data_IF_584529989988
#
_entry.id   IF_584529989988
#
_cell.length_a   1.000
_cell.length_b   1.000
_cell.length_c   1.000
_cell.angle_alpha   90.00
_cell.angle_beta   90.00
_cell.angle_gamma   90.00
#
_symmetry.space_group_name_H-M   'P 1'
#
loop_
_entity.id
_entity.type
_entity.pdbx_description
1 polymer ?
#
# COMPACT_ATOMS: atom_id res chain seq x y z
N UNK A 1 -12.30 -2.58 -14.41
CA UNK A 1 -12.88 -4.15 -13.67
C UNK A 1 -11.19 -3.54 -12.61
N UNK A 2 -10.99 -2.83 -11.68
CA UNK A 2 -9.64 -2.97 -10.71
C UNK A 2 -9.75 -4.54 -10.59
N UNK A 3 -8.85 -5.07 -11.22
CA UNK A 3 -8.03 -6.35 -10.24
C UNK A 3 -7.75 -6.60 -9.11
N UNK A 4 -8.37 -6.91 -7.96
CA UNK A 4 -7.71 -7.58 -6.68
C UNK A 4 -6.33 -8.25 -6.63
N UNK A 5 -6.06 -6.75 -5.61
CA UNK A 5 -4.06 -7.55 -5.59
C UNK A 5 -4.07 -9.05 -5.73
N UNK A 6 -3.01 -9.16 -6.03
CA UNK A 6 -3.01 -10.89 -5.92
C UNK A 6 -1.87 -11.13 -5.15
N UNK A 7 -1.80 -12.13 -3.50
CA UNK A 7 -1.00 -12.09 -3.20
C UNK A 7 -0.59 -13.45 -3.20
N UNK A 8 0.38 -14.31 -3.77
CA UNK A 8 0.96 -15.54 -3.41
C UNK A 8 1.63 -15.93 -2.13
N UNK A 9 1.20 -16.72 -1.48
CA UNK A 9 1.12 -17.61 -0.39
C UNK A 9 1.86 -19.10 -0.45
N UNK A 10 3.01 -18.98 -0.03
CA UNK A 10 3.76 -20.17 0.08
C UNK A 10 4.28 -21.02 1.28
N UNK A 11 3.30 -21.59 1.87
CA UNK A 11 3.76 -22.18 3.02
C UNK A 11 3.22 -23.67 2.90
N UNK A 12 4.11 -24.54 3.73
CA UNK A 12 4.06 -25.87 3.79
C UNK A 12 3.06 -26.36 4.80
N UNK A 13 2.40 -25.62 5.52
CA UNK A 13 1.78 -25.67 6.93
C UNK A 13 0.08 -25.14 6.39
N UNK A 14 -0.35 -26.30 6.07
CA UNK A 14 -2.04 -25.75 5.54
C UNK A 14 -3.14 -25.20 6.36
N UNK A 15 -3.03 -25.16 7.59
CA UNK A 15 -3.34 -24.58 8.34
C UNK A 15 -3.46 -23.14 8.72
N UNK A 16 -1.57 -22.92 8.50
CA UNK A 16 -1.27 -21.50 8.73
C UNK A 16 -1.77 -20.71 7.26
N UNK A 17 -1.54 -21.46 6.09
CA UNK A 17 -1.88 -21.07 4.82
C UNK A 17 -3.37 -20.69 4.67
N UNK A 18 -4.59 -21.46 5.52
CA UNK A 18 -5.60 -21.20 5.06
C UNK A 18 -5.87 -19.89 6.01
N UNK A 19 -5.19 -19.79 7.45
CA UNK A 19 -5.55 -18.27 8.40
C UNK A 19 -4.92 -17.29 7.18
N UNK A 20 -3.92 -17.26 6.95
CA UNK A 20 -3.52 -16.19 6.03
C UNK A 20 -4.81 -15.48 4.97
N UNK A 21 -4.93 -16.96 4.36
CA UNK A 21 -5.65 -16.25 3.05
C UNK A 21 -7.14 -15.85 3.79
N UNK A 22 -7.30 -16.13 4.94
CA UNK A 22 -8.60 -15.42 5.27
C UNK A 22 -8.34 -14.04 5.54
N UNK A 23 -7.33 -13.54 6.09
CA UNK A 23 -6.98 -12.30 6.86
C UNK A 23 -6.46 -11.59 5.73
N UNK A 24 -5.87 -11.94 4.56
CA UNK A 24 -6.12 -11.60 3.02
C UNK A 24 -7.21 -11.10 2.49
N UNK A 25 -7.82 -11.68 2.50
CA UNK A 25 -9.75 -12.07 1.29
C UNK A 25 -10.04 -10.79 2.64
N UNK A 26 -10.02 -10.74 3.88
CA UNK A 26 -10.91 -10.09 4.30
C UNK A 26 -10.19 -8.53 4.07
N UNK A 27 -9.15 -8.38 4.03
CA UNK A 27 -8.08 -7.02 3.71
C UNK A 27 -8.40 -6.81 2.07
N UNK A 28 -9.24 -7.51 1.55
CA UNK A 28 -9.52 -7.05 -0.15
C UNK A 28 -7.89 -7.53 -1.13
N UNK A 29 -7.63 -8.68 -0.45
CA UNK A 29 -6.47 -9.13 -1.31
C UNK A 29 -6.99 -10.67 -2.20
N UNK A 30 -6.93 -10.99 -3.01
CA UNK A 30 -6.84 -12.16 -3.94
C UNK A 30 -5.89 -13.27 -3.51
N UNK A 31 -5.47 -13.76 -2.47
CA UNK A 31 -4.45 -14.92 -1.68
C UNK A 31 -4.58 -16.16 -2.86
N UNK A 32 -3.25 -16.58 -3.41
CA UNK A 32 -3.37 -17.48 -3.53
C UNK A 32 -2.28 -18.52 -2.71
N UNK A 33 -2.79 -19.31 -2.27
CA UNK A 33 -2.32 -20.68 -1.39
C UNK A 33 -1.58 -21.89 -2.56
N UNK A 34 -0.21 -22.09 -2.03
CA UNK A 34 0.34 -22.98 -2.49
C UNK A 34 1.41 -23.74 -1.15
N UNK A 35 1.25 -25.07 -1.10
CA UNK A 35 1.58 -25.52 0.22
C UNK A 35 2.89 -26.84 -0.48
N UNK A 36 3.31 -26.25 -1.56
CA UNK A 36 4.64 -26.78 -2.10
C UNK A 36 6.06 -25.93 -2.61
N UNK A 37 6.88 -25.79 -2.73
CA UNK A 37 7.82 -25.22 -2.91
C UNK A 37 8.27 -25.30 -4.27
N UNK A 38 7.89 -26.28 -5.08
CA UNK A 38 8.04 -26.60 -6.27
C UNK A 38 7.13 -26.33 -7.30
N UNK A 39 5.87 -26.51 -7.21
CA UNK A 39 4.53 -25.81 -7.71
C UNK A 39 4.22 -24.80 -8.37
N UNK A 40 4.62 -23.90 -7.70
CA UNK A 40 4.01 -22.45 -7.05
C UNK A 40 3.78 -21.79 -8.96
N UNK A 41 4.61 -22.06 -9.89
CA UNK A 41 4.30 -21.75 -11.41
C UNK A 41 3.35 -22.14 -11.71
N UNK A 42 2.90 -23.15 -11.76
CA UNK A 42 2.12 -24.07 -12.42
C UNK A 42 0.47 -23.27 -12.27
N UNK A 43 0.76 -22.82 -10.70
CA UNK A 43 -0.77 -21.97 -10.15
C UNK A 43 -0.86 -20.64 -10.78
N UNK A 44 -0.04 -20.39 -11.56
CA UNK A 44 -0.06 -18.72 -11.65
C UNK A 44 -0.73 -19.12 -13.31
N UNK A 45 -1.64 -18.76 -13.69
CA UNK A 45 -2.50 -18.49 -15.43
C UNK A 45 -1.52 -17.67 -15.90
N UNK A 46 -0.19 -17.60 -17.09
CA UNK A 46 0.48 -16.40 -17.15
C UNK A 46 0.37 -15.40 -17.55
N UNK A 47 -1.01 -14.74 -16.76
CA UNK A 47 -1.43 -13.15 -17.11
C UNK A 47 -1.55 -12.74 -15.10
N UNK A 48 -1.13 -13.49 -14.61
CA UNK A 48 -1.67 -13.12 -13.35
C UNK A 48 -0.78 -12.30 -13.00
N UNK A 49 -0.81 -11.01 -12.56
CA UNK A 49 0.41 -10.03 -12.02
C UNK A 49 0.25 -10.43 -10.48
N UNK A 50 1.44 -10.50 -9.69
CA UNK A 50 1.87 -10.69 -8.29
C UNK A 50 1.72 -9.58 -7.91
N UNK A 51 1.52 -8.94 -6.51
CA UNK A 51 1.89 -7.73 -5.87
C UNK A 51 3.09 -8.25 -5.17
N UNK A 52 2.89 -9.26 -4.19
CA UNK A 52 3.82 -9.93 -3.00
C UNK A 52 3.78 -10.93 -3.28
N UNK A 53 4.96 -11.93 -2.89
CA UNK A 53 4.92 -12.78 -2.52
C UNK A 53 5.17 -13.15 -0.52
N UNK A 54 4.72 -13.91 -0.17
CA UNK A 54 4.74 -14.97 1.72
C UNK A 54 5.11 -16.06 1.76
N UNK A 55 6.22 -15.96 2.18
CA UNK A 55 7.28 -17.31 1.97
C UNK A 55 7.39 -17.32 3.61
N UNK A 56 5.99 -18.93 3.99
CA UNK A 56 6.87 -19.49 5.25
C UNK A 56 7.78 -20.22 5.16
N UNK A 57 7.27 -21.75 5.97
CA UNK A 57 8.54 -22.82 6.29
C UNK A 57 8.57 -23.48 5.06
N UNK A 58 9.84 -23.58 4.85
CA UNK A 58 10.55 -24.48 3.47
C UNK A 58 11.13 -25.86 4.12
N UNK A 59 11.30 -26.97 3.56
CA UNK A 59 11.72 -28.22 4.12
C UNK A 59 12.99 -28.16 4.33
N UNK A 60 13.83 -27.07 3.67
CA UNK A 60 15.57 -26.79 3.99
C UNK A 60 15.38 -25.84 3.41
N UNK A 61 16.85 -24.95 3.64
CA UNK A 61 17.40 -23.95 2.97
C UNK A 61 18.22 -23.75 1.93
N UNK A 62 18.57 -24.73 1.43
CA UNK A 62 18.59 -24.90 0.27
C UNK A 62 17.63 -24.60 -0.81
N UNK A 63 15.94 -25.28 -0.57
CA UNK A 63 14.89 -24.96 -1.44
C UNK A 63 14.86 -23.60 -1.24
N UNK A 64 14.48 -23.13 0.16
CA UNK A 64 14.20 -22.03 -0.23
C UNK A 64 15.33 -21.32 -1.34
N UNK A 65 16.64 -21.16 -0.60
CA UNK A 65 17.45 -20.47 -1.59
C UNK A 65 17.01 -20.36 -3.23
N UNK A 66 16.80 -21.82 -3.82
CA UNK A 66 16.68 -21.84 -5.09
C UNK A 66 15.04 -21.34 -5.47
N UNK A 67 14.03 -21.50 -4.35
CA UNK A 67 13.07 -20.85 -4.53
C UNK A 67 12.72 -19.59 -4.63
N UNK A 68 13.98 -18.23 -3.78
CA UNK A 68 14.14 -17.52 -4.07
C UNK A 68 14.97 -16.86 -5.85
N UNK A 69 15.85 -17.66 -5.99
CA UNK A 69 16.09 -17.79 -7.43
C UNK A 69 15.03 -17.90 -8.51
N UNK A 70 14.51 -18.79 -8.14
CA UNK A 70 12.99 -18.98 -9.23
C UNK A 70 12.32 -17.63 -9.05
N UNK A 71 11.46 -17.51 -8.38
CA UNK A 71 10.86 -16.09 -8.25
C UNK A 71 11.74 -14.79 -8.47
N UNK A 72 12.70 -14.48 -8.18
CA UNK A 72 13.98 -13.67 -9.08
C UNK A 72 13.75 -13.74 -10.26
N UNK A 73 13.89 -14.66 -11.05
CA UNK A 73 14.04 -15.11 -12.30
C UNK A 73 12.65 -14.65 -13.47
N UNK A 74 11.45 -15.16 -12.52
CA UNK A 74 10.18 -14.55 -13.17
C UNK A 74 10.25 -12.79 -12.87
N UNK A 75 10.49 -12.85 -12.13
CA UNK A 75 10.07 -11.15 -11.66
C UNK A 75 11.20 -10.97 -10.81
N UNK A 76 11.76 -9.65 -11.18
CA UNK A 76 13.23 -9.49 -10.58
C UNK A 76 13.09 -8.10 -9.95
N UNK A 77 11.91 -7.68 -9.93
CA UNK A 77 11.23 -6.80 -8.62
C UNK A 77 9.72 -6.85 -7.90
N UNK A 78 10.04 -8.57 -7.81
CA UNK A 78 8.64 -8.91 -7.19
C UNK A 78 8.85 -8.70 -5.35
N UNK A 79 7.69 -8.41 -4.45
CA UNK A 79 8.60 -7.86 -3.44
C UNK A 79 7.98 -9.54 -2.75
N UNK A 80 9.08 -9.89 -1.39
CA UNK A 80 9.05 -10.74 -1.25
C UNK A 80 8.67 -10.62 0.40
N UNK A 81 8.07 -11.44 1.18
CA UNK A 81 8.02 -11.44 2.92
C UNK A 81 8.02 -12.55 3.38
N UNK A 82 9.27 -12.54 4.34
CA UNK A 82 9.20 -13.90 5.18
C UNK A 82 8.50 -14.15 6.34
N UNK A 83 7.60 -15.06 6.20
CA UNK A 83 6.64 -15.46 6.87
C UNK A 83 7.83 -16.14 8.58
N UNK A 84 7.63 -15.71 9.82
CA UNK A 84 8.61 -16.05 10.79
C UNK A 84 7.54 -16.70 11.86
N UNK A 85 7.46 -17.53 12.85
CA UNK A 85 7.27 -17.80 13.98
C UNK A 85 7.75 -16.79 15.05
N UNK A 86 6.71 -16.46 16.05
CA UNK A 86 7.32 -16.03 17.29
C UNK A 86 8.78 -16.31 17.97
N UNK A 87 9.43 -15.69 17.74
CA UNK A 87 10.82 -16.31 18.41
C UNK A 87 12.06 -16.72 17.74
N UNK A 88 11.34 -17.39 16.64
CA UNK A 88 12.34 -18.07 15.77
C UNK A 88 12.99 -17.03 14.72
N UNK A 89 14.17 -17.27 14.44
CA UNK A 89 15.28 -16.28 13.42
C UNK A 89 15.38 -17.25 12.20
N UNK A 90 14.81 -16.96 11.52
CA UNK A 90 14.69 -17.50 9.81
C UNK A 90 16.09 -17.22 9.32
N UNK A 91 16.98 -18.38 9.06
CA UNK A 91 18.50 -18.70 8.21
C UNK A 91 19.09 -17.55 7.18
N UNK A 92 18.12 -17.27 7.24
CA UNK A 92 18.24 -16.31 5.58
C UNK A 92 18.87 -14.85 6.50
N UNK A 93 19.87 -14.34 5.65
CA UNK A 93 20.29 -13.01 5.76
C UNK A 93 19.69 -11.69 4.60
N UNK A 94 19.01 -11.25 5.11
CA UNK A 94 18.30 -9.87 4.32
C UNK A 94 19.50 -9.35 3.92
N UNK A 95 20.13 -9.56 2.22
CA UNK A 95 20.91 -8.52 1.42
C UNK A 95 20.30 -7.56 1.19
N UNK A 96 21.55 -6.23 1.20
CA UNK A 96 20.25 -5.04 0.51
C UNK A 96 21.07 -5.13 -0.68
N UNK A 97 19.86 -5.01 -1.22
CA UNK A 97 19.27 -5.40 -3.19
C UNK A 97 19.29 -6.78 -3.05
N UNK A 98 18.40 -7.69 -2.38
CA UNK A 98 17.53 -8.74 -2.49
C UNK A 98 15.84 -7.52 -2.53
N UNK A 99 14.89 -8.45 -3.50
CA UNK A 99 13.09 -8.38 -2.99
C UNK A 99 12.71 -8.61 -1.86
N UNK A 100 13.48 -9.08 -0.79
CA UNK A 100 13.27 -9.23 0.50
C UNK A 100 12.59 -8.05 1.36
N UNK A 101 11.81 -7.58 1.41
CA UNK A 101 11.34 -6.32 2.18
C UNK A 101 11.23 -6.55 3.62
N UNK A 102 10.91 -7.52 3.95
CA UNK A 102 10.69 -7.67 5.66
C UNK A 102 10.43 -9.10 5.90
N UNK A 103 9.92 -9.04 7.04
CA UNK A 103 9.67 -9.96 7.93
C UNK A 103 8.03 -9.97 8.40
N UNK A 104 7.03 -10.64 8.52
CA UNK A 104 5.54 -11.41 9.41
C UNK A 104 5.94 -11.67 10.11
N UNK A 105 5.77 -11.53 11.80
CA UNK A 105 5.46 -12.11 12.56
C UNK A 105 4.20 -13.28 12.47
N UNK A 106 3.81 -14.47 13.06
CA UNK A 106 2.84 -15.45 12.79
C UNK A 106 2.40 -15.65 14.22
N UNK A 107 0.90 -15.34 14.22
CA UNK A 107 -0.20 -14.75 13.82
C UNK A 107 0.01 -13.72 13.07
N UNK A 108 -0.51 -13.08 12.10
CA UNK A 108 0.37 -11.68 11.59
C UNK A 108 -1.42 -11.12 12.37
N UNK A 109 -0.85 -9.92 13.00
CA UNK A 109 -1.68 -8.83 12.86
C UNK A 109 -2.38 -8.03 11.77
N UNK A 110 -3.39 -7.17 11.50
CA UNK A 110 -3.47 -6.45 10.88
C UNK A 110 -2.94 -5.63 9.97
N UNK A 111 -2.20 -4.26 11.07
CA UNK A 111 -0.88 -3.92 10.96
C UNK A 111 -0.19 -3.99 10.10
N UNK A 112 0.49 -4.99 10.50
CA UNK A 112 1.44 -5.72 9.63
C UNK A 112 1.63 -6.05 8.20
N UNK A 113 0.62 -6.27 8.00
CA UNK A 113 0.26 -6.74 6.82
C UNK A 113 -0.37 -6.34 5.74
N UNK A 114 -1.42 -5.01 6.14
CA UNK A 114 -1.18 -3.38 5.49
C UNK A 114 -0.09 -2.91 5.01
N UNK A 115 0.61 -2.11 6.56
CA UNK A 115 2.24 -1.85 6.32
C UNK A 115 2.91 -2.71 5.02
N UNK A 116 2.59 -4.27 4.94
CA UNK A 116 3.28 -5.07 3.98
C UNK A 116 2.95 -4.92 2.83
N UNK A 117 2.00 -5.12 2.28
CA UNK A 117 1.02 -4.77 1.72
C UNK A 117 1.52 -3.64 0.64
N UNK A 118 1.41 -2.63 1.65
CA UNK A 118 1.79 -1.06 1.20
C UNK A 118 3.23 -0.60 1.09
N UNK A 119 4.46 -0.81 1.49
CA UNK A 119 5.51 -0.91 0.89
C UNK A 119 5.91 -2.05 -0.07
N UNK A 120 5.31 -3.22 -0.57
CA UNK A 120 5.27 -3.78 -1.55
C UNK A 120 4.94 -2.81 -2.80
N UNK A 121 4.03 -2.11 -2.62
CA UNK A 121 3.08 -1.17 -3.46
C UNK A 121 4.29 -0.29 -4.12
N UNK A 122 4.93 0.47 -2.95
CA UNK A 122 5.86 1.40 -3.30
C UNK A 122 7.22 1.12 -3.32
N UNK A 123 7.18 -0.04 -3.26
CA UNK A 123 8.31 -0.90 -3.79
C UNK A 123 8.33 -1.17 -5.76
N UNK A 124 7.16 -1.68 -5.96
CA UNK A 124 7.08 -2.60 -6.61
C UNK A 124 6.68 -0.95 -8.12
N UNK A 125 6.27 -0.03 -7.73
CA UNK A 125 6.24 1.43 -8.37
C UNK A 125 7.91 2.19 -8.63
N UNK A 126 8.58 2.18 -7.55
CA UNK A 126 9.78 2.90 -7.58
C UNK A 126 10.99 1.98 -8.35
N UNK A 127 10.39 0.25 -8.53
CA UNK A 127 11.22 -0.04 -9.64
C UNK A 127 10.67 0.00 -11.06
N UNK A 128 9.80 -0.35 -11.10
CA UNK A 128 8.64 -0.26 -12.40
C UNK A 128 8.65 0.87 -13.30
N UNK A 129 9.24 2.06 -12.55
CA UNK A 129 8.73 3.44 -13.41
C UNK A 129 10.09 3.16 -14.66
N UNK A 130 10.37 2.79 -14.98
CA UNK A 130 11.41 2.62 -15.84
C UNK A 130 10.78 2.06 -17.36
N UNK A 131 9.76 1.46 -17.45
CA UNK A 131 8.49 0.75 -19.09
C UNK A 131 7.18 1.57 -17.94
N UNK A 132 6.99 2.13 -19.27
CA UNK A 132 5.19 3.14 -19.56
C UNK A 132 4.64 2.19 -19.45
N UNK A 133 3.96 1.56 -18.81
CA UNK A 133 2.16 1.39 -18.39
C UNK A 133 2.00 1.63 -16.98
N UNK A 134 1.31 2.68 -17.36
CA UNK A 134 0.87 3.58 -15.87
C UNK A 134 -0.54 2.48 -15.62
N UNK A 135 -0.09 1.87 -14.63
CA UNK A 135 -1.33 1.24 -13.51
C UNK A 135 -2.08 1.90 -12.51
N UNK A 136 -3.04 2.26 -11.93
CA UNK A 136 -3.52 3.02 -11.31
C UNK A 136 -3.46 1.94 -10.15
N UNK A 137 -3.02 2.60 -9.52
CA UNK A 137 -2.39 2.65 -7.68
C UNK A 137 -3.24 2.05 -7.11
N UNK A 138 -3.41 0.88 -6.61
CA UNK A 138 -4.61 0.24 -5.57
C UNK A 138 -4.35 1.11 -4.49
N UNK A 139 -4.28 2.67 -4.39
CA UNK A 139 -4.69 2.92 -3.30
C UNK A 139 -5.93 3.49 -2.44
N UNK A 140 -7.03 2.42 -2.82
CA UNK A 140 -8.20 1.94 -2.45
C UNK A 140 -7.99 0.84 -1.20
N UNK A 141 -6.32 0.53 -1.29
CA UNK A 141 -6.23 -0.47 0.16
C UNK A 141 -5.94 0.44 1.40
N UNK A 142 -5.90 1.23 1.08
CA UNK A 142 -5.94 2.37 2.77
C UNK A 142 -7.33 2.01 3.34
N UNK A 143 -8.23 2.10 2.63
CA UNK A 143 -9.96 2.56 2.96
C UNK A 143 -10.49 0.87 3.24
N UNK A 144 -9.66 0.19 4.22
CA UNK A 144 -10.11 -1.28 4.70
C UNK A 144 -11.38 -1.24 5.29
N UNK A 145 -11.81 -2.64 4.51
CA UNK A 145 -13.10 -3.07 4.91
C UNK A 145 -14.11 -3.82 4.35
N UNK A 146 -15.21 -4.56 4.14
CA UNK A 146 -16.31 -5.58 3.12
C UNK A 146 -17.29 -5.07 3.32
N UNK A 147 -17.87 -3.92 4.72
CA UNK A 147 -19.12 -3.31 5.11
C UNK A 147 -19.27 -2.64 3.52
N UNK A 148 -20.54 -3.48 3.04
CA UNK A 148 -21.61 -2.39 2.26
C UNK A 148 -21.27 -0.81 2.50
N UNK A 149 -21.13 -0.03 3.07
CA UNK A 149 -20.63 1.10 3.69
C UNK A 149 -19.77 1.68 2.73
N UNK A 150 -18.38 0.69 3.26
CA UNK A 150 -17.23 0.78 2.72
C UNK A 150 -17.16 0.64 1.47
N UNK A 151 -17.73 -0.38 0.44
CA UNK A 151 -17.67 -0.40 -0.91
C UNK A 151 -18.87 0.77 -1.66
N UNK A 152 -19.56 1.05 -1.13
CA UNK A 152 -20.10 2.06 -1.48
C UNK A 152 -18.90 3.56 -1.95
N UNK A 153 -18.80 4.14 -0.29
CA UNK A 153 -17.82 5.01 -0.71
C UNK A 153 -16.52 4.53 -1.82
N UNK A 154 -16.14 3.06 -1.52
CA UNK A 154 -15.22 3.56 -2.58
C UNK A 154 -15.51 3.47 -4.04
N UNK A 155 -16.99 2.96 -4.50
CA UNK A 155 -17.71 3.47 -5.57
C UNK A 155 -17.86 4.95 -5.90
N UNK A 156 -18.24 5.72 -4.89
CA UNK A 156 -18.45 7.33 -4.96
C UNK A 156 -16.97 7.76 -5.21
N UNK A 157 -15.81 7.32 -4.54
CA UNK A 157 -14.47 7.92 -4.62
C UNK A 157 -14.37 7.80 -6.03
N UNK A 158 -14.02 6.61 -7.45
CA UNK A 158 -13.96 6.40 -8.26
C UNK A 158 -14.46 7.07 -9.18
N UNK A 159 -15.77 7.58 -8.90
CA UNK A 159 -16.94 8.22 -9.70
C UNK A 159 -16.79 9.77 -9.22
N UNK A 160 -15.97 10.16 -8.30
CA UNK A 160 -15.63 11.97 -8.56
C UNK A 160 -14.40 11.70 -8.38
N UNK A 161 -13.13 10.97 -8.68
CA UNK A 161 -11.91 11.16 -8.65
C UNK A 161 -11.65 11.95 -10.60
N UNK A 162 -12.45 11.55 -11.01
CA UNK A 162 -12.63 12.14 -12.42
C UNK A 162 -13.18 13.47 -12.85
N UNK A 163 -13.83 13.39 -11.65
CA UNK A 163 -14.76 15.12 -11.88
C UNK A 163 -14.00 16.30 -11.45
N UNK A 164 -13.35 17.39 -12.23
CA UNK A 164 -13.37 18.62 -11.35
C UNK A 164 -14.52 19.39 -10.44
N UNK A 165 -15.27 18.55 -9.72
CA UNK A 165 -16.27 19.20 -8.47
C UNK A 165 -15.55 19.14 -7.64
N UNK A 166 -15.96 20.47 -6.69
CA UNK A 166 -15.41 20.21 -5.08
C UNK A 166 -15.75 19.02 -4.38
N UNK A 167 -15.41 18.32 -3.13
CA UNK A 167 -15.70 17.02 -2.68
C UNK A 167 -15.55 17.29 -1.39
N UNK A 168 -17.14 17.41 -0.90
CA UNK A 168 -17.09 17.11 0.72
C UNK A 168 -17.35 16.27 1.33
N UNK A 169 -16.16 15.70 2.56
CA UNK A 169 -16.08 14.46 3.04
C UNK A 169 -16.59 14.70 4.54
N UNK A 170 -18.00 13.90 5.01
CA UNK A 170 -18.31 14.15 6.37
C UNK A 170 -18.16 12.94 6.94
N UNK A 171 -17.73 13.01 8.09
CA UNK A 171 -17.62 11.76 8.58
C UNK A 171 -17.06 12.03 10.50
N UNK A 172 -17.45 11.12 11.54
CA UNK A 172 -16.59 11.28 12.78
C UNK A 172 -14.94 11.64 12.92
N UNK A 173 -14.33 11.79 13.87
CA UNK A 173 -13.23 11.81 14.02
C UNK A 173 -12.44 10.35 14.07
N UNK A 174 -10.99 10.16 13.24
CA UNK A 174 -10.51 9.15 12.98
C UNK A 174 -11.28 8.01 12.16
N UNK A 175 -12.54 8.75 11.43
CA UNK A 175 -13.24 7.44 10.05
C UNK A 175 -12.35 7.21 9.14
N UNK A 176 -11.23 8.36 8.71
CA UNK A 176 -10.51 8.03 8.12
C UNK A 176 -10.67 9.35 6.64
N UNK A 177 -11.42 9.86 7.11
CA UNK A 177 -11.63 11.57 5.81
C UNK A 177 -10.13 11.74 4.89
N UNK A 178 -9.32 11.71 5.81
CA UNK A 178 -8.04 12.27 4.45
C UNK A 178 -7.25 11.11 3.58
N UNK A 179 -7.96 9.71 4.52
CA UNK A 179 -7.51 8.83 3.42
C UNK A 179 -8.28 8.80 2.21
N UNK A 180 -9.56 9.09 2.31
CA UNK A 180 -10.57 9.05 1.05
C UNK A 180 -10.20 10.43 0.43
N UNK A 181 -9.50 11.64 0.85
CA UNK A 181 -9.32 12.81 0.06
C UNK A 181 -8.25 12.34 -0.44
N UNK A 182 -7.28 11.85 0.31
CA UNK A 182 -5.35 11.20 -0.69
C UNK A 182 -6.36 10.80 -1.93
N UNK A 183 -7.05 9.60 -1.50
CA UNK A 183 -7.53 8.23 -2.83
C UNK A 183 -7.89 8.92 -3.77
N UNK A 184 -9.13 9.80 -3.34
CA UNK A 184 -9.59 10.81 -4.94
C UNK A 184 -8.62 11.22 -5.80
N UNK A 185 -7.39 12.31 -4.80
CA UNK A 185 -6.48 13.16 -5.73
C UNK A 185 -5.67 12.14 -6.41
N UNK A 186 -5.14 11.07 -5.64
CA UNK A 186 -4.39 9.89 -6.47
C UNK A 186 -5.12 9.17 -7.72
N UNK A 187 -6.54 8.88 -8.03
CA UNK A 187 -7.14 8.58 -8.89
C UNK A 187 -7.98 9.63 -9.60
N UNK A 188 -7.64 11.06 -9.72
CA UNK A 188 -7.71 12.18 -10.20
C UNK A 188 -6.96 12.38 -11.44
N UNK A 189 -7.47 12.85 -12.29
CA UNK A 189 -6.42 13.30 -13.50
C UNK A 189 -5.23 14.58 -12.80
N UNK A 190 -5.30 14.78 -11.59
CA UNK A 190 -4.27 14.98 -11.39
C UNK A 190 -3.14 15.03 -10.30
N UNK A 191 -3.26 13.51 -10.55
CA UNK A 191 -2.46 12.69 -9.65
C UNK A 191 -0.93 12.87 -9.17
N UNK A 192 -0.24 13.63 -10.31
CA UNK A 192 1.28 14.33 -10.30
C UNK A 192 1.07 15.38 -10.38
N UNK A 193 0.42 16.03 -9.44
CA UNK A 193 0.52 17.45 -8.96
C UNK A 193 0.70 17.03 -7.68
N UNK A 194 0.74 18.35 -7.04
CA UNK A 194 0.84 18.18 -5.00
C UNK A 194 -0.63 18.09 -4.67
N UNK A 195 -0.37 17.31 -3.74
CA UNK A 195 -1.29 17.03 -2.45
C UNK A 195 -1.11 18.05 -1.31
N UNK A 196 -1.85 18.81 -0.98
CA UNK A 196 -1.71 19.93 0.18
C UNK A 196 -2.51 19.63 1.22
N UNK A 197 -2.22 18.78 2.44
CA UNK A 197 -3.31 18.57 3.23
C UNK A 197 -3.03 19.92 4.19
N UNK A 198 -3.96 20.10 4.88
CA UNK A 198 -4.37 21.29 6.05
C UNK A 198 -5.27 21.20 6.84
N UNK A 199 -4.88 20.95 8.32
CA UNK A 199 -5.48 20.74 9.20
C UNK A 199 -5.65 21.96 10.14
N UNK A 200 -6.99 22.69 9.81
CA UNK A 200 -7.54 24.24 9.86
C UNK A 200 -7.66 24.30 11.73
N UNK A 201 -8.07 22.70 12.16
CA UNK A 201 -8.25 22.87 13.05
C UNK A 201 -7.47 22.86 14.64
N UNK A 202 -5.81 22.67 13.96
CA UNK A 202 -4.72 22.66 14.40
C UNK A 202 -4.23 23.61 14.36
N UNK A 203 -4.39 25.14 13.64
CA UNK A 203 -3.75 25.81 13.06
C UNK A 203 -4.22 27.00 14.39
N UNK A 204 -3.92 27.84 15.36
CA UNK A 204 -4.14 28.73 15.94
C UNK A 204 -5.27 30.06 15.00
N UNK A 205 -6.36 30.52 15.38
CA UNK A 205 -6.78 31.31 14.64
C UNK A 205 -6.18 32.86 14.22
N UNK A 206 -5.25 33.17 14.54
CA UNK A 206 -4.63 34.12 14.27
C UNK A 206 -3.64 33.89 13.10
N UNK A 207 -3.31 32.81 13.14
CA UNK A 207 -2.25 32.40 12.09
C UNK A 207 -2.90 31.84 10.76
N UNK A 208 -4.29 31.08 10.82
CA UNK A 208 -4.47 30.73 10.11
C UNK A 208 -4.82 31.30 8.32
N UNK A 209 -5.18 32.84 8.48
CA UNK A 209 -5.20 33.19 7.29
C UNK A 209 -3.49 33.29 6.51
N UNK A 210 -2.67 33.96 7.44
CA UNK A 210 -1.39 33.17 7.17
C UNK A 210 -0.86 32.25 6.41
N UNK A 211 -1.05 31.16 7.02
CA UNK A 211 -0.69 29.55 7.15
C UNK A 211 -1.75 29.39 5.25
N UNK A 212 -2.53 29.78 5.32
CA UNK A 212 -3.46 29.58 4.19
C UNK A 212 -3.31 30.37 2.94
N UNK A 213 -2.96 31.26 2.96
CA UNK A 213 -2.84 32.58 1.73
C UNK A 213 -1.35 32.76 1.79
N UNK A 214 -0.56 32.74 3.07
CA UNK A 214 0.84 33.30 2.66
C UNK A 214 0.63 34.61 2.88
N UNK A 215 2.07 35.46 3.56
CA UNK A 215 2.13 36.32 3.58
C UNK A 215 3.35 37.07 3.36
N UNK A 216 3.23 39.06 3.07
CA UNK A 216 4.93 39.54 2.38
C UNK A 216 5.32 39.54 3.78
N UNK A 217 6.76 40.08 3.91
CA UNK A 217 7.52 40.62 4.47
C UNK A 217 7.42 41.71 5.13
N UNK A 218 7.14 42.10 6.65
CA UNK A 218 6.17 43.00 7.15
C UNK A 218 4.89 42.75 7.79
N UNK A 219 4.11 42.16 6.84
CA UNK A 219 2.66 41.98 7.09
C UNK A 219 1.88 42.35 8.33
N UNK A 220 2.95 41.60 9.73
CA UNK A 220 2.67 41.40 10.78
C UNK A 220 3.66 41.41 11.84
N UNK A 221 3.77 42.24 13.01
CA UNK A 221 4.89 41.64 13.98
C UNK A 221 5.00 40.19 14.09
N UNK A 222 6.43 40.13 13.18
CA UNK A 222 6.95 38.69 13.44
C UNK A 222 7.43 38.24 12.01
N UNK A 223 6.80 38.43 11.30
CA UNK A 223 6.31 38.26 9.95
C UNK A 223 8.45 38.82 9.26
N UNK A 224 9.30 38.40 9.28
CA UNK A 224 10.90 38.10 9.09
C UNK A 224 10.79 38.40 7.42
N UNK A 225 10.16 37.86 6.92
CA UNK A 225 10.38 36.94 5.41
C UNK A 225 8.81 36.76 4.99
N UNK A 226 9.22 36.47 3.76
CA UNK A 226 7.43 36.15 2.64
C UNK A 226 7.78 34.81 2.82
N UNK A 227 6.41 34.35 2.91
CA UNK A 227 6.29 32.99 2.98
C UNK A 227 4.93 32.73 2.25
N UNK A 228 5.23 31.52 1.05
CA UNK A 228 4.40 31.00 0.54
C UNK A 228 2.52 30.41 0.88
N UNK A 229 1.42 30.34 0.54
CA UNK A 229 0.47 30.32 1.18
C UNK A 229 0.16 28.52 0.93
N UNK A 230 -0.08 27.74 1.73
CA UNK A 230 -1.06 26.37 1.00
C UNK A 230 -1.83 26.17 -0.01
N UNK A 231 -2.73 27.69 -0.30
CA UNK A 231 -3.23 27.37 -1.66
C UNK A 231 -2.24 27.53 -2.73
N UNK A 232 -1.32 28.61 -2.40
CA UNK A 232 0.06 28.41 -3.59
C UNK A 232 0.91 27.37 -3.77
N UNK A 233 0.96 26.50 -2.56
CA UNK A 233 1.44 25.34 -3.24
C UNK A 233 0.64 24.39 -3.75
N UNK A 234 -0.34 24.30 -3.95
CA UNK A 234 -1.21 23.49 -4.11
C UNK A 234 -1.78 23.56 -5.65
#
# INVERSE_FOLDING_TARGET
>A
MLSEPRVLIIEADPEKGKELQAILKFINCSPIVVNDCVGWKDVLNGEDELQAVMLGSCQSDKQLSSLLGDIHSHDEHLPIYLLAEKGKEPTVTIDPGSCILGRIELPPNYSQLTSALHQAEVYTESHRSSSSIQRPVGLFRSLVGSSRAVQQVRKMMEQVAESEANVLILGESGTGKEVVARNIHYHSTRRDGPFVPVNCGAIPGDLLESELFGHEKGAFTGAISAREGRFEMA
#
